data_IF_871543760085
#
_entry.id   IF_871543760085
#
_cell.length_a   1.000
_cell.length_b   1.000
_cell.length_c   1.000
_cell.angle_alpha   90.00
_cell.angle_beta   90.00
_cell.angle_gamma   90.00
#
_symmetry.space_group_name_H-M   'P 1'
#
loop_
_entity.id
_entity.type
_entity.pdbx_description
1 polymer ?
#
# COMPACT_ATOMS: atom_id res chain seq x y z
N UNK A 1 6.42 -10.33 7.17
CA UNK A 1 4.69 -9.51 6.38
C UNK A 1 4.90 -10.85 5.35
N UNK A 2 3.77 -10.98 4.81
CA UNK A 2 3.53 -11.70 3.87
C UNK A 2 2.17 -11.29 2.88
N UNK A 3 2.32 -11.47 1.64
CA UNK A 3 0.83 -11.02 0.65
C UNK A 3 0.20 -12.23 0.47
N UNK A 4 -1.28 -12.40 1.05
CA UNK A 4 -1.95 -13.16 0.70
C UNK A 4 -2.34 -13.78 -0.89
N UNK A 5 -3.24 -15.13 -0.66
CA UNK A 5 -3.07 -15.67 0.34
C UNK A 5 -1.80 -16.70 0.90
N UNK A 6 -1.99 -17.43 2.04
CA UNK A 6 -0.56 -17.89 2.30
C UNK A 6 -1.34 -19.66 2.76
N UNK A 7 -0.25 -20.13 2.16
CA UNK A 7 0.26 -21.97 2.86
C UNK A 7 0.36 -22.20 3.74
N UNK A 8 -0.12 -22.03 5.13
CA UNK A 8 0.52 -22.79 6.44
C UNK A 8 1.90 -23.98 6.05
N UNK A 9 2.40 -23.94 6.85
CA UNK A 9 3.24 -25.20 7.22
C UNK A 9 3.83 -25.57 5.59
N UNK A 10 3.71 -25.09 4.41
CA UNK A 10 4.53 -25.15 2.97
C UNK A 10 5.22 -24.06 3.25
N UNK A 11 4.30 -22.62 2.96
CA UNK A 11 5.68 -21.86 2.68
C UNK A 11 6.05 -20.89 4.10
N UNK A 12 5.19 -20.90 4.99
CA UNK A 12 5.36 -20.36 6.83
C UNK A 12 4.63 -21.28 7.50
N UNK A 13 5.31 -21.39 8.35
CA UNK A 13 5.12 -21.77 9.95
C UNK A 13 4.19 -21.93 10.45
N UNK A 14 3.00 -21.79 11.00
CA UNK A 14 1.89 -21.15 11.98
C UNK A 14 2.84 -20.33 12.70
N UNK A 15 3.63 -20.72 13.83
CA UNK A 15 3.95 -19.87 14.77
C UNK A 15 4.87 -18.69 14.74
N UNK A 16 5.16 -18.90 13.04
CA UNK A 16 6.10 -17.24 12.63
C UNK A 16 4.87 -16.90 12.12
N UNK A 17 3.66 -17.32 11.59
CA UNK A 17 2.67 -16.56 10.94
C UNK A 17 1.90 -15.23 11.92
N UNK A 18 1.91 -16.33 12.94
CA UNK A 18 1.17 -15.64 14.24
C UNK A 18 1.85 -15.22 15.97
N UNK A 19 3.14 -15.23 15.07
CA UNK A 19 4.19 -15.03 15.94
C UNK A 19 4.31 -13.34 16.69
N UNK A 20 4.80 -13.21 17.66
CA UNK A 20 5.02 -11.83 18.39
C UNK A 20 5.54 -10.41 17.09
N UNK A 21 6.70 -10.79 16.41
CA UNK A 21 6.72 -10.22 15.62
C UNK A 21 6.36 -9.95 14.01
N UNK A 22 5.25 -10.78 14.28
CA UNK A 22 4.11 -11.23 12.38
C UNK A 22 3.58 -10.23 12.30
N UNK A 23 3.52 -9.35 11.18
CA UNK A 23 2.93 -7.90 11.07
C UNK A 23 2.16 -8.21 9.33
N UNK A 24 1.52 -9.75 9.44
CA UNK A 24 0.72 -10.10 7.88
C UNK A 24 -0.65 -9.41 8.45
N UNK A 25 -1.32 -9.42 9.54
CA UNK A 25 -2.24 -8.54 10.09
C UNK A 25 -2.07 -6.93 9.63
N UNK A 26 -1.11 -6.57 10.49
CA UNK A 26 -1.25 -4.92 10.53
C UNK A 26 -1.03 -4.53 9.01
N UNK A 27 -0.08 -5.70 7.69
CA UNK A 27 -0.10 -5.30 6.68
C UNK A 27 -1.55 -5.25 5.98
N UNK A 28 -2.36 -5.82 6.03
CA UNK A 28 -3.53 -6.01 5.41
C UNK A 28 -4.87 -5.03 6.24
N UNK A 29 -4.67 -5.04 7.51
CA UNK A 29 -5.64 -3.71 7.74
C UNK A 29 -5.17 -2.19 7.21
N UNK A 30 -3.77 -1.76 7.21
CA UNK A 30 -3.44 -0.79 6.45
C UNK A 30 -3.59 -0.86 5.41
N UNK A 31 -3.08 -2.18 4.26
CA UNK A 31 -3.05 -1.90 2.86
C UNK A 31 -4.33 -0.71 2.04
N UNK A 32 -5.27 -0.47 2.14
CA UNK A 32 -6.07 0.18 1.93
C UNK A 32 -5.80 1.64 2.32
N UNK A 33 -5.50 1.88 3.56
CA UNK A 33 -5.16 3.47 3.72
C UNK A 33 -3.78 3.89 3.27
N UNK A 34 -2.96 2.72 2.68
CA UNK A 34 -1.37 3.39 2.16
C UNK A 34 -2.02 3.22 0.90
N UNK A 35 -2.85 2.51 -0.48
CA UNK A 35 -3.31 3.03 -1.71
C UNK A 35 -3.90 3.92 -1.27
N UNK A 36 -4.95 4.54 -1.01
CA UNK A 36 -5.54 5.58 -1.22
C UNK A 36 -4.98 6.69 -0.68
N UNK A 37 -3.60 6.83 -0.23
CA UNK A 37 -2.57 7.77 0.40
C UNK A 37 -1.91 7.85 -1.29
N UNK A 38 -1.28 6.77 -1.52
CA UNK A 38 -0.66 6.90 -2.96
C UNK A 38 -0.98 7.52 -4.10
N UNK A 39 -2.06 7.25 -4.07
CA UNK A 39 -3.44 7.44 -5.06
C UNK A 39 -3.65 9.17 -5.00
N UNK A 40 -3.88 9.74 -3.82
CA UNK A 40 -4.07 11.11 -3.79
C UNK A 40 -3.12 11.82 -3.65
N UNK A 41 -2.40 11.18 -3.90
CA UNK A 41 -0.88 12.04 -3.61
C UNK A 41 -0.99 12.03 -5.28
N UNK A 42 -0.52 11.08 -6.19
CA UNK A 42 -0.38 11.07 -7.53
C UNK A 42 -1.32 11.85 -8.03
N UNK A 43 -2.65 11.84 -7.74
CA UNK A 43 -3.68 12.54 -8.27
C UNK A 43 -3.35 13.97 -8.08
N UNK A 44 -2.95 14.30 -6.90
CA UNK A 44 -2.84 15.54 -6.84
C UNK A 44 -1.62 16.49 -7.42
N UNK A 45 -0.55 15.52 -7.30
CA UNK A 45 0.85 15.95 -8.62
C UNK A 45 0.26 16.27 -9.91
N UNK A 46 -0.27 14.89 -10.10
CA UNK A 46 -1.04 15.30 -11.89
C UNK A 46 -2.00 16.56 -11.88
N UNK A 47 -2.66 17.02 -10.86
CA UNK A 47 -3.71 18.07 -10.73
C UNK A 47 -2.61 19.60 -11.41
N UNK A 48 -1.44 19.80 -10.30
CA UNK A 48 -0.95 21.01 -10.12
C UNK A 48 0.05 21.08 -11.58
N UNK A 49 0.66 20.04 -12.03
CA UNK A 49 1.31 20.18 -12.64
C UNK A 49 0.29 20.23 -14.39
N UNK A 50 -1.34 20.13 -14.56
CA UNK A 50 -1.95 20.41 -15.69
C UNK A 50 -2.07 22.24 -15.45
N UNK A 51 -2.43 22.39 -14.39
CA UNK A 51 -2.78 23.93 -13.59
C UNK A 51 -1.07 24.79 -14.36
N UNK A 52 -0.07 24.14 -14.23
CA UNK A 52 1.03 24.88 -14.21
C UNK A 52 1.35 25.22 -16.03
N UNK A 53 0.73 23.85 -16.60
CA UNK A 53 0.88 23.77 -18.20
C UNK A 53 -0.16 24.70 -18.86
N UNK A 54 -1.36 25.02 -18.01
CA UNK A 54 -2.44 25.81 -18.52
C UNK A 54 -2.13 27.39 -17.75
N UNK A 55 -1.78 27.53 -16.94
CA UNK A 55 -1.13 28.86 -16.96
C UNK A 55 0.07 29.11 -17.40
N UNK A 56 1.00 28.43 -18.35
CA UNK A 56 1.99 29.12 -19.04
C UNK A 56 1.49 28.56 -20.70
N UNK A 57 0.21 28.22 -21.04
CA UNK A 57 -0.02 28.25 -22.24
C UNK A 57 -0.75 29.65 -22.56
N UNK A 58 -1.29 30.22 -21.18
CA UNK A 58 -1.60 31.99 -21.59
C UNK A 58 -0.05 32.81 -21.96
#
# INVERSE_FOLDING_TARGET
MHPGPINRGVEIESAVADGPHSVILNQVTYGIAIRMAVLSMAMSGQTAQRQFEQENAQ
#
